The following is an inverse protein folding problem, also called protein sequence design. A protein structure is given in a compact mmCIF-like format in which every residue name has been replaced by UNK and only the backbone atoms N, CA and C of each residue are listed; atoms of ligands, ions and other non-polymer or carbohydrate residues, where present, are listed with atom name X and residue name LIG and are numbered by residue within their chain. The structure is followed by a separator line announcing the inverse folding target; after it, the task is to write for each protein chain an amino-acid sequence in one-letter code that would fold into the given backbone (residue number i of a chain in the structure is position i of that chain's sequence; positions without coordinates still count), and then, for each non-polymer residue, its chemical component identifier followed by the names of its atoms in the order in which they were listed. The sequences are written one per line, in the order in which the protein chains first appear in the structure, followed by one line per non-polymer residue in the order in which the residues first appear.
data_IF_896467009644
#
_entry.id   IF_896467009644
#
_cell.length_a   1.000
_cell.length_b   1.000
_cell.length_c   1.000
_cell.angle_alpha   90.00
_cell.angle_beta   90.00
_cell.angle_gamma   90.00
#
_symmetry.space_group_name_H-M   'P 1'
#
loop_
_entity.id
_entity.type
_entity.pdbx_description
1 polymer ?
#
# COMPACT_ATOMS: atom_id res chain seq x y z
N UNK A 1 -4.05 0.38 16.84
CA UNK A 1 -4.37 0.40 16.30
C UNK A 1 -5.81 1.02 15.46
N UNK A 2 -6.81 -0.35 15.97
CA UNK A 2 -8.56 0.11 15.56
C UNK A 2 -8.89 1.59 16.05
N UNK A 3 -8.21 1.56 17.75
CA UNK A 3 -9.06 2.75 18.81
C UNK A 3 -8.64 3.67 18.28
N UNK A 4 -6.93 3.98 17.59
CA UNK A 4 -6.52 5.29 17.32
C UNK A 4 -7.31 5.65 16.00
N UNK A 5 -7.26 5.16 15.24
CA UNK A 5 -8.10 5.54 13.46
C UNK A 5 -9.24 5.98 14.05
N UNK A 6 -10.03 5.20 14.81
CA UNK A 6 -11.53 5.37 15.44
C UNK A 6 -11.36 6.82 16.00
N UNK A 7 -10.70 7.33 17.01
CA UNK A 7 -10.42 8.82 17.46
C UNK A 7 -9.89 9.68 16.30
N UNK A 8 -8.94 9.43 15.70
CA UNK A 8 -8.62 10.41 14.60
C UNK A 8 -9.85 10.77 13.27
N UNK A 9 -9.98 9.45 13.33
CA UNK A 9 -11.73 9.72 12.58
C UNK A 9 -12.66 10.54 12.99
N UNK A 10 -13.27 10.56 14.05
CA UNK A 10 -14.03 10.84 15.31
C UNK A 10 -13.43 12.29 15.39
N UNK A 11 -12.37 12.61 15.66
CA UNK A 11 -12.03 14.46 16.44
C UNK A 11 -11.62 15.06 14.89
N UNK A 12 -11.81 14.44 13.58
CA UNK A 12 -10.73 15.26 12.05
C UNK A 12 -12.23 15.36 10.98
N UNK A 13 -12.94 14.24 11.52
CA UNK A 13 -14.31 14.01 10.64
C UNK A 13 -14.64 15.56 9.86
N UNK A 14 -14.78 16.27 10.48
CA UNK A 14 -15.48 17.86 10.38
C UNK A 14 -14.10 18.76 8.95
N UNK A 15 -13.01 18.33 9.04
CA UNK A 15 -11.72 18.64 8.46
C UNK A 15 -12.24 18.49 7.04
N UNK A 16 -12.90 16.79 6.94
CA UNK A 16 -13.40 16.51 6.18
C UNK A 16 -14.24 16.65 5.06
N UNK A 17 -15.44 16.85 6.33
CA UNK A 17 -16.68 17.37 5.51
C UNK A 17 -17.14 18.93 5.06
N UNK A 18 -15.42 20.04 5.90
CA UNK A 18 -15.61 21.41 4.81
C UNK A 18 -14.95 21.05 3.60
N UNK A 19 -14.37 19.87 3.13
CA UNK A 19 -13.47 20.21 1.93
C UNK A 19 -12.33 20.56 2.42
N UNK A 20 -11.46 20.48 3.58
CA UNK A 20 -10.14 21.09 3.79
C UNK A 20 -9.13 20.70 3.67
N UNK A 21 -8.38 20.83 2.20
CA UNK A 21 -7.31 20.01 1.79
C UNK A 21 -5.68 20.69 2.91
N UNK A 22 -4.94 19.93 3.40
CA UNK A 22 -3.94 19.62 3.99
C UNK A 22 -2.81 19.26 3.78
N UNK A 23 -1.65 20.01 3.80
CA UNK A 23 -0.09 19.22 3.92
C UNK A 23 0.19 17.90 4.60
N UNK A 24 0.90 17.53 4.16
CA UNK A 24 1.27 16.45 5.04
C UNK A 24 1.99 16.38 6.50
N UNK A 25 2.59 17.77 6.78
CA UNK A 25 2.93 18.14 7.83
C UNK A 25 1.59 18.84 9.23
N UNK A 26 0.35 19.55 8.22
CA UNK A 26 -0.62 19.65 9.10
C UNK A 26 -1.04 18.56 9.51
N UNK A 27 -1.35 17.33 8.36
CA UNK A 27 -1.91 16.32 8.93
C UNK A 27 -1.23 15.62 10.32
N UNK A 28 0.22 15.61 10.14
CA UNK A 28 1.20 15.04 11.21
C UNK A 28 0.81 15.82 12.76
N UNK A 29 0.52 17.06 12.57
CA UNK A 29 0.22 17.97 13.72
C UNK A 29 -1.22 17.22 14.11
N UNK A 30 -2.14 16.88 13.20
CA UNK A 30 -3.61 16.34 13.95
C UNK A 30 -3.16 15.25 14.57
N UNK A 31 -2.32 14.29 13.78
CA UNK A 31 -1.83 12.79 14.80
C UNK A 31 -1.23 13.14 16.11
N UNK A 32 -0.49 14.09 16.55
CA UNK A 32 -0.04 14.48 17.74
C UNK A 32 -0.70 14.95 18.40
N UNK A 33 -1.64 15.56 17.79
CA UNK A 33 -3.19 16.15 19.00
C UNK A 33 -3.60 14.76 19.65
N UNK A 34 -3.40 14.13 19.39
CA UNK A 34 -4.06 12.33 19.82
C UNK A 34 -2.62 11.52 20.19
N UNK A 35 -1.39 11.91 19.90
CA UNK A 35 -0.55 11.31 20.50
C UNK A 35 0.77 12.27 20.06
N UNK A 36 0.99 13.03 21.06
CA UNK A 36 2.31 13.82 21.04
C UNK A 36 3.72 13.20 20.20
N UNK A 37 3.88 12.08 20.58
CA UNK A 37 5.36 11.31 19.94
C UNK A 37 5.05 10.29 18.90
N UNK A 38 3.95 10.49 17.78
CA UNK A 38 3.59 10.29 16.62
C UNK A 38 4.34 10.39 15.75
N UNK A 39 4.86 8.85 15.15
CA UNK A 39 5.88 8.58 14.18
C UNK A 39 5.76 9.66 12.88
N UNK A 40 6.70 10.59 12.47
CA UNK A 40 6.43 11.65 11.09
C UNK A 40 6.77 10.54 9.78
N UNK A 41 7.51 9.31 10.30
CA UNK A 41 7.54 8.26 9.23
C UNK A 41 5.97 7.48 8.22
N UNK A 42 5.19 7.53 9.11
CA UNK A 42 4.27 6.70 8.86
C UNK A 42 2.92 8.05 8.16
N UNK A 43 3.03 9.69 8.63
CA UNK A 43 2.61 10.20 7.98
C UNK A 43 3.02 10.65 6.71
N UNK A 44 4.32 10.66 6.22
CA UNK A 44 5.16 10.58 5.23
C UNK A 44 4.92 9.38 4.13
N UNK A 45 4.86 8.11 4.90
CA UNK A 45 4.65 7.19 4.01
C UNK A 45 3.19 7.13 3.68
N UNK A 46 2.09 7.56 4.50
CA UNK A 46 0.65 7.75 3.64
C UNK A 46 0.82 8.83 2.97
N UNK A 47 1.49 10.03 3.53
CA UNK A 47 1.47 11.04 1.93
C UNK A 47 1.54 10.45 0.65
N UNK A 48 2.98 9.97 0.52
CA UNK A 48 3.86 9.03 -0.59
C UNK A 48 2.35 8.37 -1.14
N UNK A 49 1.60 7.60 -0.58
CA UNK A 49 0.51 6.96 -1.35
C UNK A 49 -0.35 8.08 -2.31
N UNK A 50 -0.57 9.37 -1.81
CA UNK A 50 -1.69 10.22 -2.35
C UNK A 50 -0.99 10.61 -3.22
N UNK A 51 0.25 11.51 -3.02
CA UNK A 51 1.16 12.61 -3.51
C UNK A 51 2.38 11.97 -4.55
N UNK A 52 2.80 12.29 -5.44
CA UNK A 52 4.04 11.86 -6.59
C UNK A 52 5.00 12.57 -5.53
N UNK A 53 6.27 11.64 -5.50
CA UNK A 53 7.48 11.67 -4.31
C UNK A 53 8.45 13.57 -4.70
N UNK A 54 8.07 13.91 -5.92
CA UNK A 54 8.20 15.75 -6.55
C UNK A 54 7.08 16.55 -5.76
N UNK A 55 5.93 16.03 -5.31
CA UNK A 55 4.89 16.95 -5.13
C UNK A 55 4.17 16.73 -3.43
N UNK A 56 5.18 16.34 -2.74
CA UNK A 56 5.38 15.99 -1.06
C UNK A 56 4.52 17.46 -0.42
N UNK A 57 4.79 18.25 -0.85
CA UNK A 57 4.36 19.36 -0.03
C UNK A 57 2.61 20.08 -0.62
N UNK A 58 2.34 18.98 -1.29
CA UNK A 58 0.55 19.58 -2.59
C UNK A 58 -0.38 19.24 -0.53
N UNK A 59 -1.04 19.93 -1.20
CA UNK A 59 -2.32 19.68 0.04
C UNK A 59 -2.96 18.24 -0.30
N UNK A 60 -3.61 17.66 0.05
CA UNK A 60 -4.40 16.44 0.43
C UNK A 60 -5.81 16.17 0.39
N UNK A 61 -7.07 15.72 0.64
CA UNK A 61 -8.29 15.92 1.07
C UNK A 61 -8.11 14.56 2.44
N UNK A 62 -9.06 15.11 3.47
CA UNK A 62 -8.84 14.15 4.74
C UNK A 62 -9.19 12.54 4.35
N UNK A 63 -10.54 12.71 3.59
CA UNK A 63 -10.20 11.06 2.86
C UNK A 63 -9.01 10.36 2.16
N UNK A 64 -8.74 11.21 1.61
CA UNK A 64 -7.09 10.50 0.91
C UNK A 64 -6.35 10.05 1.64
N UNK A 65 -6.28 10.98 2.74
CA UNK A 65 -4.55 10.71 3.68
C UNK A 65 -5.20 9.82 4.59
N UNK A 66 -7.10 10.03 4.91
CA UNK A 66 -7.35 8.70 5.62
C UNK A 66 -7.08 7.35 4.95
N UNK A 67 -7.36 7.47 4.36
CA UNK A 67 -7.76 5.92 3.48
C UNK A 67 -5.86 5.41 3.11
N UNK A 68 -5.08 6.38 2.89
CA UNK A 68 -4.10 5.84 2.69
C UNK A 68 -2.91 5.36 4.15
N UNK A 69 -3.03 6.54 5.28
CA UNK A 69 -3.20 6.27 6.71
C UNK A 69 -3.59 4.79 6.86
N UNK A 70 -4.50 4.70 6.53
CA UNK A 70 -5.30 3.33 7.49
C UNK A 70 -4.37 1.93 6.77
N UNK A 71 -4.10 1.83 5.55
CA UNK A 71 -3.44 1.10 4.78
C UNK A 71 -1.91 0.60 5.23
N UNK A 72 -0.85 1.97 5.40
CA UNK A 72 0.29 1.68 6.23
C UNK A 72 0.14 1.73 8.03
N UNK A 73 -0.69 2.19 8.67
CA UNK A 73 -1.02 2.07 9.84
C UNK A 73 -1.72 0.78 10.40
N UNK A 74 -2.46 0.46 9.56
CA UNK A 74 -3.09 -0.74 10.13
C UNK A 74 -2.79 -2.50 9.78
N UNK A 75 -1.84 -2.08 8.75
CA UNK A 75 -1.37 -3.01 7.64
C UNK A 75 0.21 -3.13 7.71
N UNK A 76 1.03 -2.48 8.43
CA UNK A 76 2.03 -2.34 8.77
C UNK A 76 3.04 -3.43 8.19
N UNK A 77 3.02 -4.73 9.18
CA UNK A 77 3.77 -5.49 9.08
C UNK A 77 3.42 -6.99 8.25
N UNK A 78 2.41 -6.30 7.01
CA UNK A 78 1.86 -6.94 5.73
C UNK A 78 2.65 -6.19 4.63
N UNK A 79 2.51 -5.41 5.16
CA UNK A 79 3.70 -4.17 3.77
C UNK A 79 5.05 -4.41 3.82
N UNK A 80 5.46 -4.31 4.90
CA UNK A 80 7.03 -4.77 5.20
C UNK A 80 6.97 -6.43 4.21
N UNK A 81 6.15 -7.43 4.68
CA UNK A 81 6.37 -8.51 3.78
C UNK A 81 5.80 -8.44 2.13
N UNK A 82 5.00 -8.01 2.12
CA UNK A 82 5.16 -7.34 0.71
C UNK A 82 5.87 -6.74 0.09
N UNK A 83 6.53 -5.60 0.59
CA UNK A 83 7.54 -4.79 -0.34
C UNK A 83 8.88 -5.41 -0.55
N UNK A 84 9.31 -6.49 0.48
CA UNK A 84 10.37 -7.77 0.21
C UNK A 84 10.17 -8.63 -0.85
N UNK A 85 8.61 -9.22 -0.87
CA UNK A 85 8.38 -9.62 -2.39
C UNK A 85 8.26 -9.12 -3.84
N UNK A 86 7.89 -7.79 -3.51
CA UNK A 86 8.26 -6.57 -4.69
C UNK A 86 9.43 -6.98 -5.34
N UNK A 87 10.40 -6.66 -4.12
CA UNK A 87 11.84 -6.19 -4.61
C UNK A 87 12.33 -7.67 -4.78
N UNK A 88 11.90 -8.92 -4.66
CA UNK A 88 12.31 -10.08 -5.04
C UNK A 88 12.00 -10.41 -6.44
N UNK A 89 10.62 -10.12 -6.34
CA UNK A 89 10.60 -10.19 -8.30
C UNK A 89 11.28 -9.30 -9.10
N UNK A 90 11.55 -7.95 -8.65
CA UNK A 90 12.01 -7.34 -9.18
C UNK A 90 13.31 -7.86 -9.50
N UNK A 91 14.05 -8.01 -8.64
CA UNK A 91 15.09 -9.16 -8.83
C UNK A 91 14.98 -10.11 -9.64
N UNK A 92 14.45 -10.64 -10.02
CA UNK A 92 13.87 -11.78 -10.74
C UNK A 92 14.50 -13.21 -10.07
N UNK A 93 13.96 -12.97 -8.97
CA UNK A 93 13.25 -14.02 -8.40
C UNK A 93 11.56 -14.60 -8.08
N UNK A 94 11.66 -15.66 -9.04
CA UNK A 94 10.17 -16.26 -9.07
C UNK A 94 10.26 -17.17 -8.23
N UNK A 95 8.99 -17.38 -7.43
CA UNK A 95 8.81 -18.50 -6.65
C UNK A 95 8.85 -20.12 -7.98
N UNK A 96 9.03 -19.77 -9.10
CA UNK A 96 8.75 -20.83 -9.67
C UNK A 96 10.13 -21.30 -10.78
N UNK A 97 11.02 -20.76 -10.05
CA UNK A 97 12.76 -21.15 -10.63
C UNK A 97 13.18 -22.38 -9.69
N UNK A 98 13.16 -23.80 -10.43
CA UNK A 98 13.86 -24.23 -10.47
C UNK A 98 15.13 -24.05 -10.53
N UNK A 99 15.79 -24.01 -9.63
CA UNK A 99 17.58 -24.19 -9.86
C UNK A 99 17.51 -25.98 -9.81
N UNK A 100 17.79 -25.89 -10.77
CA UNK A 100 18.69 -27.31 -11.66
C UNK A 100 19.68 -27.37 -10.85
N UNK A 101 20.80 -28.24 -10.02
CA UNK A 101 21.76 -28.50 -10.06
C UNK A 101 22.64 -29.06 -11.06
N UNK A 102 22.84 -28.24 -12.10
CA UNK A 102 23.74 -28.24 -13.66
C UNK A 102 25.26 -28.59 -12.61
N UNK A 103 25.62 -29.69 -12.46
CA UNK A 103 27.10 -30.08 -12.35
C UNK A 103 27.83 -30.22 -13.41
N UNK A 104 29.03 -29.12 -13.24
CA UNK A 104 30.18 -28.94 -13.87
C UNK A 104 30.38 -29.22 -15.91
N UNK A 105 30.76 -27.93 -16.13
CA UNK A 105 32.00 -27.90 -16.97
C UNK A 105 32.10 -26.69 -17.68
N UNK A 106 33.43 -25.88 -18.10
CA UNK A 106 33.74 -24.60 -18.52
C UNK A 106 33.39 -24.13 -19.47
N UNK A 107 32.74 -23.00 -19.42
CA UNK A 107 33.48 -21.92 -20.25
C UNK A 107 32.80 -20.41 -19.76
N UNK A 108 33.70 -20.10 -19.18
CA UNK A 108 33.45 -18.26 -19.17
C UNK A 108 32.67 -17.69 -20.61
N UNK A 109 31.31 -17.70 -20.74
CA UNK A 109 30.85 -16.82 -21.48
C UNK A 109 30.32 -15.59 -20.73
N UNK A 110 30.86 -14.87 -20.80
CA UNK A 110 30.23 -13.15 -20.89
C UNK A 110 28.84 -13.22 -20.51
N UNK A 111 27.89 -12.70 -20.01
CA UNK A 111 26.29 -12.44 -19.93
C UNK A 111 26.51 -11.35 -20.80
N UNK A 112 25.96 -11.43 -22.11
CA UNK A 112 25.40 -10.04 -23.32
C UNK A 112 24.60 -9.38 -22.15
N UNK A 113 25.10 -8.02 -21.21
CA UNK A 113 24.16 -6.94 -21.48
C UNK A 113 23.11 -6.62 -22.57
N UNK A 114 22.27 -7.26 -22.72
CA UNK A 114 21.09 -6.91 -23.34
C UNK A 114 20.31 -5.82 -23.15
N UNK A 115 21.05 -4.99 -23.56
CA UNK A 115 20.44 -3.42 -23.22
C UNK A 115 19.48 -3.26 -23.80
N UNK A 116 18.67 -1.92 -23.30
CA UNK A 116 17.40 -1.13 -23.49
C UNK A 116 16.83 -1.23 -24.74
N UNK A 117 15.67 -2.00 -24.33
CA UNK A 117 14.04 -2.28 -24.84
C UNK A 117 12.98 -2.06 -24.25
N UNK A 118 12.06 -1.31 -23.63
CA UNK A 118 10.96 -0.61 -22.95
C UNK A 118 10.78 -2.10 -21.50
N UNK A 119 11.70 -1.08 -20.66
CA UNK A 119 11.69 -1.75 -19.65
C UNK A 119 9.90 -1.69 -18.74
N UNK A 120 8.67 -1.90 -19.23
CA UNK A 120 7.38 -2.24 -18.78
C UNK A 120 7.71 -2.23 -17.25
N UNK A 121 7.18 -0.57 -16.23
CA UNK A 121 8.02 -0.56 -14.69
C UNK A 121 7.18 -1.47 -13.97
N UNK A 122 7.39 -1.87 -12.97
CA UNK A 122 7.16 -2.99 -12.21
C UNK A 122 7.00 -4.32 -11.73
N UNK A 123 6.51 -5.03 -11.63
CA UNK A 123 6.20 -6.25 -11.63
C UNK A 123 5.05 -6.63 -11.94
N UNK A 124 4.81 -8.42 -12.81
CA UNK A 124 3.53 -9.26 -13.19
C UNK A 124 2.80 -9.08 -12.04
N UNK A 125 1.34 -8.59 -11.82
CA UNK A 125 0.52 -8.45 -11.05
C UNK A 125 0.08 -9.86 -10.28
N UNK A 126 -0.21 -10.68 -11.81
CA UNK A 126 -0.66 -12.28 -11.08
C UNK A 126 0.33 -12.94 -10.77
N UNK A 127 1.51 -12.72 -10.65
CA UNK A 127 2.73 -13.51 -10.22
C UNK A 127 2.72 -12.76 -8.53
N UNK A 128 2.96 -11.42 -8.56
CA UNK A 128 2.28 -10.85 -7.52
C UNK A 128 1.54 -11.34 -6.24
N UNK A 129 0.28 -11.61 -7.25
CA UNK A 129 -0.93 -11.56 -6.33
C UNK A 129 -1.08 -13.12 -5.72
N UNK A 130 0.08 -14.16 -6.66
CA UNK A 130 0.21 -15.50 -6.21
C UNK A 130 1.21 -15.46 -5.03
N UNK A 131 1.88 -14.75 -4.77
CA UNK A 131 3.44 -14.68 -3.78
C UNK A 131 2.21 -14.07 -2.70
N UNK A 132 1.17 -12.93 -3.10
CA UNK A 132 0.34 -12.32 -1.61
C UNK A 132 -0.68 -13.75 -1.20
N UNK A 133 -1.30 -14.15 -1.91
CA UNK A 133 -2.32 -15.41 -1.51
C UNK A 133 -1.53 -16.27 -0.62
N UNK A 134 -0.14 -16.60 -0.98
CA UNK A 134 0.66 -17.60 0.14
C UNK A 134 1.03 -16.78 1.38
N UNK A 135 0.86 -15.45 1.26
CA UNK A 135 1.98 -14.50 2.54
C UNK A 135 0.35 -14.19 3.90
N UNK A 136 -1.06 -14.61 2.73
CA UNK A 136 -2.33 -14.04 4.14
C UNK A 136 -2.50 -15.39 4.91
N UNK A 137 -2.17 -16.69 4.23
CA UNK A 137 -1.99 -18.30 4.60
C UNK A 137 -1.62 -17.84 5.87
N UNK A 138 -0.52 -17.96 5.88
CA UNK A 138 0.81 -17.55 6.89
C UNK A 138 -0.02 -17.23 8.20
N UNK A 139 -1.13 -16.21 8.30
CA UNK A 139 -1.82 -15.61 10.06
C UNK A 139 -1.35 -15.24 10.27
N UNK A 140 0.01 -14.26 10.52
CA UNK A 140 1.10 -13.53 11.23
C UNK A 140 0.81 -12.42 12.00
N UNK A 141 -0.36 -11.96 11.07
CA UNK A 141 -0.25 -9.98 10.77
C UNK A 141 -1.66 -9.72 10.34
N UNK A 142 -2.11 -8.59 10.55
CA UNK A 142 -3.29 -8.59 9.78
C UNK A 142 -3.18 -7.88 8.39
N UNK A 143 -3.88 -8.40 7.61
CA UNK A 143 -4.16 -8.72 6.20
C UNK A 143 -5.42 -8.34 5.42
N UNK A 144 -5.49 -7.35 4.58
CA UNK A 144 -6.62 -7.14 3.81
C UNK A 144 -7.24 -8.30 3.12
N UNK A 145 -8.44 -8.92 2.66
CA UNK A 145 -9.53 -9.91 2.84
C UNK A 145 -8.66 -9.91 1.42
N UNK A 146 -8.22 -11.55 0.81
CA UNK A 146 -7.82 -11.74 -0.51
C UNK A 146 -8.41 -11.15 -1.65
N UNK A 147 -9.31 -11.63 -1.29
CA UNK A 147 -10.91 -11.50 -2.75
C UNK A 147 -10.21 -10.00 -3.04
N UNK A 148 -10.37 -8.62 -1.84
CA UNK A 148 -10.44 -7.39 -2.46
C UNK A 148 -9.53 -7.08 -2.98
N UNK A 149 -7.89 -7.62 -2.20
CA UNK A 149 -6.88 -7.37 -2.65
C UNK A 149 -6.49 -7.92 -4.41
N UNK A 150 -7.25 -9.28 -4.73
CA UNK A 150 -7.74 -9.98 -5.76
C UNK A 150 -7.96 -8.98 -7.23
N UNK A 151 -9.25 -8.34 -6.29
CA UNK A 151 -10.11 -7.39 -6.74
C UNK A 151 -9.39 -5.96 -7.56
N UNK A 152 -8.90 -5.83 -6.58
CA UNK A 152 -7.64 -4.70 -7.03
C UNK A 152 -6.89 -4.50 -7.62
N UNK A 153 -6.65 -5.61 -7.97
CA UNK A 153 -5.84 -6.33 -8.86
C UNK A 153 -6.30 -6.82 -10.63
N UNK A 154 -7.28 -7.03 -10.32
CA UNK A 154 -7.69 -7.53 -11.85
C UNK A 154 -7.60 -7.23 -12.91
N UNK A 155 -7.38 -5.61 -13.17
CA UNK A 155 -7.50 -4.94 -14.33
C UNK A 155 -6.07 -4.53 -14.85
N UNK A 156 -5.36 -5.23 -13.97
CA UNK A 156 -3.80 -4.44 -14.04
C UNK A 156 -2.58 -5.64 -14.12
N UNK A 157 -1.63 -5.37 -15.36
CA UNK A 157 -1.13 -6.19 -15.94
C UNK A 157 0.30 -6.13 -15.00
N UNK A 158 0.80 -5.04 -15.21
CA UNK A 158 2.15 -4.82 -14.21
C UNK A 158 1.76 -3.76 -13.34
N UNK A 159 2.23 -3.24 -12.30
CA UNK A 159 2.24 -3.02 -10.96
C UNK A 159 3.91 -2.20 -10.53
N UNK A 160 3.55 -1.08 -10.26
CA UNK A 160 4.81 -0.45 -9.53
C UNK A 160 4.45 -0.80 -7.23
N UNK A 161 5.55 -0.85 -6.88
CA UNK A 161 4.61 -1.33 -5.19
C UNK A 161 3.79 0.06 -4.86
N UNK A 162 4.36 1.77 -5.62
CA UNK A 162 3.27 2.74 -4.65
C UNK A 162 1.87 2.78 -5.83
N UNK A 163 1.86 2.07 -7.09
CA UNK A 163 0.65 1.39 -7.51
C UNK A 163 -0.08 0.70 -6.60
N UNK A 164 0.40 -0.22 -6.11
CA UNK A 164 -0.33 -1.25 -5.68
C UNK A 164 -1.22 -0.40 -3.97
N UNK A 165 0.26 0.29 -3.25
CA UNK A 165 -0.73 0.90 -2.14
C UNK A 165 -1.88 1.77 -2.50
N UNK A 166 -1.68 2.47 -3.78
CA UNK A 166 -2.68 3.18 -4.43
C UNK A 166 -3.85 2.66 -4.64
N UNK A 167 -3.46 1.55 -5.21
CA UNK A 167 -4.89 0.63 -5.70
C UNK A 167 -5.97 0.34 -4.00
N UNK A 168 -5.20 -0.61 -2.91
CA UNK A 168 -5.52 -0.52 -1.95
C UNK A 168 -6.44 0.51 -1.16
N UNK A 169 -5.51 1.48 -1.29
CA UNK A 169 -6.09 2.43 -0.63
C UNK A 169 -7.41 3.18 -1.53
N UNK A 170 -7.67 3.34 -1.93
CA UNK A 170 -8.77 3.58 -3.44
C UNK A 170 -10.00 2.25 -3.07
N UNK A 171 -9.39 1.00 -3.02
CA UNK A 171 -10.37 0.24 -3.05
C UNK A 171 -11.98 0.36 -1.77
N UNK A 172 -12.97 0.45 -2.32
CA UNK A 172 -13.97 0.80 -1.49
C UNK A 172 -14.10 -0.48 -0.45
N UNK A 173 -14.16 -1.95 -1.41
CA UNK A 173 -14.28 -2.75 -0.05
C UNK A 173 -13.02 -2.66 1.15
N UNK A 174 -12.19 -2.94 1.06
CA UNK A 174 -11.15 -2.42 1.84
C UNK A 174 -11.31 -1.30 2.89
N UNK A 175 -11.40 -0.45 2.55
CA UNK A 175 -11.81 0.80 2.99
C UNK A 175 -13.19 0.51 4.07
N UNK A 176 -14.03 -0.02 3.68
CA UNK A 176 -15.56 -0.70 4.06
C UNK A 176 -15.10 -1.69 5.68
N UNK A 177 -13.92 -2.61 5.00
CA UNK A 177 -13.85 -3.63 5.91
C UNK A 177 -12.93 -2.90 6.82
N UNK A 178 -12.21 -1.91 6.94
CA UNK A 178 -11.74 -1.14 8.35
C UNK A 178 -12.55 -0.29 8.57
N UNK A 179 -13.19 -0.08 8.03
CA UNK A 179 -14.40 1.14 8.52
C UNK A 179 -15.36 0.02 9.89
N UNK A 180 -15.46 -1.03 8.90
CA UNK A 180 -16.33 -2.18 10.33
C UNK A 180 -15.72 -2.55 11.30
N UNK A 181 -14.27 -3.13 11.38
CA UNK A 181 -13.59 -2.86 12.32
C UNK A 181 -13.54 -1.89 12.99
N UNK A 182 -13.38 -0.32 12.77
CA UNK A 182 -14.02 0.43 13.40
C UNK A 182 -15.42 0.70 14.24
N UNK A 183 -16.17 -0.40 13.86
CA UNK A 183 -17.70 -0.53 13.57
C UNK A 183 -18.59 1.34 13.58
N UNK A 184 -17.78 1.65 12.68
CA UNK A 184 -18.36 3.10 12.00
C UNK A 184 -18.97 3.05 10.51
N UNK A 185 -19.77 3.91 10.35
CA UNK A 185 -20.53 4.45 8.88
C UNK A 185 -19.60 4.66 8.00
N UNK A 186 -19.33 3.72 6.61
CA UNK A 186 -18.49 4.20 5.35
C UNK A 186 -18.53 5.60 5.43
N UNK A 187 -17.22 6.05 4.80
CA UNK A 187 -17.07 7.30 3.99
C UNK A 187 -17.77 7.56 2.56
N UNK A 188 -17.83 6.14 2.36
CA UNK A 188 -19.15 6.63 0.61
C UNK A 188 -20.08 6.89 0.81
N UNK A 189 -20.51 7.47 2.57
CA UNK A 189 -22.18 7.92 2.31
C UNK A 189 -21.76 9.77 2.11
N UNK A 190 -20.98 10.01 2.11
CA UNK A 190 -20.33 11.67 2.49
C UNK A 190 -19.94 11.93 0.51
N UNK A 191 -19.88 11.51 0.06
CA UNK A 191 -19.73 12.11 -1.21
C UNK A 191 -20.85 12.57 -2.65
N UNK A 192 -22.28 12.35 -1.56
CA UNK A 192 -23.73 12.29 -2.32
C UNK A 192 -24.23 13.42 -1.35
N UNK A 193 -24.06 14.07 -0.21
CA UNK A 193 -24.43 15.23 0.14
C UNK A 193 -24.49 16.40 -0.23
#
# INVERSE_FOLDING_TARGET
RVSFLRAFWRCFRTVGKNGDLLTMKEYHCLLQLLCPDFPLELTQKAARIVLMDDAMDCLMSFSDFLFAFQIQFYYSEFLDSVAAIYEDLLSGKNPNTVIVPTSSSGQHRQRPALGGAGTLEGVEASLFYQCLENLCDRHKYSCPPPALVKEALSNVQRLTFYGFLMALSKHRGINQALAATRKEKPISNWVTA
#
